data_IF_973458996142
#
_entry.id   IF_973458996142
#
_cell.length_a   1.000
_cell.length_b   1.000
_cell.length_c   1.000
_cell.angle_alpha   90.00
_cell.angle_beta   90.00
_cell.angle_gamma   90.00
#
_symmetry.space_group_name_H-M   'P 1'
#
loop_
_entity.id
_entity.type
_entity.pdbx_description
1 polymer ?
#
# COMPACT_ATOMS: atom_id res chain seq x y z
N UNK A 1 -21.17 7.95 -14.55
CA UNK A 1 -20.89 6.87 -13.66
C UNK A 1 -19.81 5.70 -13.96
N UNK A 2 -19.07 5.42 -12.70
CA UNK A 2 -18.24 4.77 -13.23
C UNK A 2 -18.06 3.50 -12.41
N UNK A 3 -18.73 2.56 -13.50
CA UNK A 3 -19.30 0.84 -12.85
C UNK A 3 -18.22 0.24 -12.97
N UNK A 4 -17.99 -0.62 -11.78
CA UNK A 4 -17.61 -2.07 -11.76
C UNK A 4 -17.80 -2.84 -11.08
N UNK A 5 -19.11 -3.81 -11.74
CA UNK A 5 -19.55 -4.83 -10.93
C UNK A 5 -18.29 -6.16 -11.42
N UNK A 6 -17.86 -6.91 -10.40
CA UNK A 6 -17.68 -8.45 -10.55
C UNK A 6 -17.41 -9.16 -9.74
N UNK A 7 -18.37 -9.97 -9.35
CA UNK A 7 -18.45 -10.83 -8.47
C UNK A 7 -17.46 -12.06 -8.88
N UNK A 8 -17.14 -12.51 -8.09
CA UNK A 8 -16.08 -14.01 -8.18
C UNK A 8 -15.72 -14.82 -7.12
N UNK A 9 -16.56 -15.83 -6.79
CA UNK A 9 -16.78 -16.60 -5.89
C UNK A 9 -15.14 -17.50 -5.29
N UNK A 10 -14.87 -17.97 -4.19
CA UNK A 10 -13.91 -18.94 -3.45
C UNK A 10 -12.60 -19.08 -3.65
N UNK A 11 -11.54 -18.06 -3.30
CA UNK A 11 -10.84 -18.76 -2.68
C UNK A 11 -10.01 -16.97 -1.94
N UNK A 12 -10.24 -17.01 -0.47
CA UNK A 12 -9.60 -15.64 -0.10
C UNK A 12 -8.50 -15.69 0.03
N UNK A 13 -7.78 -15.33 -1.41
CA UNK A 13 -6.79 -14.42 -1.41
C UNK A 13 -6.87 -13.05 -0.81
N UNK A 14 -6.01 -12.80 -0.55
CA UNK A 14 -5.90 -11.14 0.07
C UNK A 14 -5.64 -10.40 -1.38
N UNK A 15 -6.70 -10.02 -1.77
CA UNK A 15 -6.65 -9.17 -3.11
C UNK A 15 -5.58 -7.37 -2.21
N UNK A 16 -4.89 -7.45 -2.80
CA UNK A 16 -3.61 -6.19 -2.51
C UNK A 16 -4.22 -5.36 -3.57
N UNK A 17 -4.77 -4.26 -3.53
CA UNK A 17 -5.67 -2.98 -4.42
C UNK A 17 -3.75 -2.69 -4.94
N UNK A 18 -3.89 -2.67 -6.46
CA UNK A 18 -2.62 -1.58 -6.26
C UNK A 18 -2.26 -0.14 -5.99
N UNK A 19 -1.78 0.57 -5.40
CA UNK A 19 -2.12 2.25 -4.82
C UNK A 19 -0.78 2.37 -5.18
N UNK A 20 -1.29 3.68 -5.90
CA UNK A 20 -0.29 4.52 -6.28
C UNK A 20 -0.56 5.97 -6.12
N UNK A 21 0.22 7.00 -6.42
CA UNK A 21 -0.03 8.44 -6.78
C UNK A 21 -1.29 8.94 -7.15
N UNK A 22 -2.26 9.35 -6.51
CA UNK A 22 -3.60 9.47 -6.46
C UNK A 22 -4.58 8.66 -6.23
N UNK A 23 -4.56 7.62 -5.71
CA UNK A 23 -5.17 6.55 -4.69
C UNK A 23 -5.47 6.99 -3.71
N UNK A 24 -6.93 7.00 -3.50
CA UNK A 24 -7.39 7.10 -1.94
C UNK A 24 -8.25 6.27 -1.54
N UNK A 25 -8.37 6.48 0.09
CA UNK A 25 -9.61 5.50 0.86
C UNK A 25 -8.32 4.74 1.68
N UNK A 26 -9.70 4.10 2.74
CA UNK A 26 -9.13 3.25 3.80
C UNK A 26 -7.93 2.19 3.55
N UNK A 27 -7.96 1.55 2.14
CA UNK A 27 -6.53 0.54 1.22
C UNK A 27 -4.98 1.76 1.95
N UNK A 28 -5.39 2.93 1.29
CA UNK A 28 -4.20 3.94 1.46
C UNK A 28 -3.76 4.70 2.71
N UNK A 29 -5.26 4.38 4.06
CA UNK A 29 -4.55 4.65 4.71
C UNK A 29 -4.28 3.75 5.84
N UNK A 30 -4.19 1.95 5.41
CA UNK A 30 -4.09 0.69 6.26
C UNK A 30 -2.20 1.21 5.70
N UNK A 31 -1.86 1.42 4.30
CA UNK A 31 -0.43 1.23 3.86
C UNK A 31 0.26 2.51 4.83
N UNK A 32 -0.45 3.18 4.85
CA UNK A 32 0.32 4.59 5.58
C UNK A 32 0.51 4.46 7.09
N UNK A 33 -0.36 3.85 7.92
CA UNK A 33 -0.35 3.51 9.24
C UNK A 33 1.02 2.10 9.34
N UNK A 34 0.76 1.38 8.31
CA UNK A 34 1.67 0.00 8.54
C UNK A 34 3.14 0.84 7.88
N UNK A 35 3.35 1.53 7.36
CA UNK A 35 4.62 2.93 6.70
C UNK A 35 5.33 3.35 8.45
N UNK A 36 3.92 3.95 9.00
CA UNK A 36 4.72 4.16 10.44
C UNK A 36 4.82 3.87 11.33
N UNK A 37 4.37 2.50 11.67
CA UNK A 37 4.84 1.32 11.86
C UNK A 37 5.83 0.64 12.33
N UNK A 38 6.26 1.17 10.84
CA UNK A 38 7.89 0.57 10.43
C UNK A 38 8.63 1.53 10.71
N UNK A 39 8.48 2.84 11.14
CA UNK A 39 9.70 3.91 11.38
C UNK A 39 9.61 4.79 10.19
N UNK A 40 9.08 3.89 9.20
CA UNK A 40 9.68 4.83 7.59
C UNK A 40 9.00 6.11 7.33
N UNK A 41 7.93 6.27 7.19
CA UNK A 41 6.86 7.11 6.98
C UNK A 41 6.23 7.83 8.52
N UNK A 42 6.62 9.31 8.57
CA UNK A 42 6.81 10.25 9.74
C UNK A 42 5.56 10.96 9.51
N UNK A 43 4.59 11.08 8.32
CA UNK A 43 3.23 11.66 8.10
C UNK A 43 2.66 11.22 9.11
N UNK A 44 0.95 11.32 8.69
CA UNK A 44 -0.11 10.87 9.27
C UNK A 44 -0.76 10.28 8.34
N UNK A 45 -1.48 8.99 8.77
CA UNK A 45 -2.43 8.22 7.72
C UNK A 45 -3.37 9.31 7.29
N UNK A 46 -3.83 10.28 6.10
CA UNK A 46 -4.59 10.84 5.47
C UNK A 46 -5.42 9.80 4.58
N UNK A 47 -4.94 9.06 4.27
CA UNK A 47 -6.10 8.01 3.47
C UNK A 47 -5.49 8.37 1.80
N UNK A 48 -4.92 9.42 1.72
CA UNK A 48 -4.53 9.89 0.75
C UNK A 48 -3.05 9.43 0.38
N UNK A 49 -2.91 9.12 -1.37
CA UNK A 49 -1.45 8.63 -1.84
C UNK A 49 -0.76 9.92 -2.68
N UNK A 50 -0.44 10.49 -1.92
CA UNK A 50 0.64 11.96 -2.04
C UNK A 50 2.02 11.23 -2.07
N UNK A 51 3.03 12.27 -2.52
CA UNK A 51 4.66 12.03 -2.99
C UNK A 51 5.23 11.99 -1.64
N UNK A 52 4.54 12.35 -0.09
CA UNK A 52 5.22 11.86 0.59
C UNK A 52 5.22 10.19 1.25
N UNK A 53 4.01 9.68 0.40
CA UNK A 53 3.71 8.50 0.88
C UNK A 53 4.40 7.46 -0.09
N UNK A 54 4.09 7.85 -1.35
CA UNK A 54 5.03 7.39 -2.10
C UNK A 54 6.80 7.47 -2.22
N UNK A 55 7.27 8.20 -1.64
CA UNK A 55 8.60 8.29 -0.85
C UNK A 55 8.86 7.00 0.32
N UNK A 56 7.94 7.26 1.25
CA UNK A 56 7.90 6.14 2.35
C UNK A 56 7.63 4.64 1.46
N UNK A 57 6.72 4.70 0.36
CA UNK A 57 6.58 2.76 0.41
C UNK A 57 8.14 2.79 -1.11
N UNK A 58 9.01 3.97 -1.44
CA UNK A 58 10.21 3.71 -2.04
C UNK A 58 11.08 3.21 -1.05
N UNK A 59 10.98 3.79 -0.09
CA UNK A 59 12.15 3.78 1.25
C UNK A 59 11.74 2.13 2.06
N UNK A 60 10.74 1.73 2.10
CA UNK A 60 10.18 0.48 2.42
C UNK A 60 10.40 -0.53 1.52
N UNK A 61 10.40 -0.34 0.39
CA UNK A 61 10.85 -1.28 -1.20
C UNK A 61 12.58 -1.92 -1.22
N UNK A 62 12.87 -0.26 -0.81
CA UNK A 62 14.55 -0.33 -0.97
C UNK A 62 15.11 -1.43 0.12
N UNK A 63 14.23 -1.14 1.56
CA UNK A 63 14.86 -1.88 2.63
C UNK A 63 14.32 -3.13 2.55
N UNK A 64 13.62 -3.60 1.82
CA UNK A 64 13.11 -4.99 1.70
C UNK A 64 13.66 -5.40 0.54
N UNK A 65 14.58 -5.16 -0.57
CA UNK A 65 15.18 -5.20 -1.99
C UNK A 65 13.80 -5.52 -2.83
N UNK A 66 12.80 -5.32 -2.81
CA UNK A 66 11.83 -4.91 -3.86
C UNK A 66 11.87 -4.11 -4.80
N UNK A 67 10.90 -4.14 -5.99
CA UNK A 67 11.33 -2.77 -6.76
C UNK A 67 10.99 -1.56 -6.33
N UNK A 68 11.60 -0.81 -6.13
CA UNK A 68 11.42 0.54 -5.65
C UNK A 68 10.81 1.58 -6.84
N UNK A 69 9.55 1.11 -7.19
CA UNK A 69 8.60 2.06 -8.34
C UNK A 69 7.73 3.22 -7.33
N UNK A 70 7.99 3.10 -6.22
CA UNK A 70 6.84 3.76 -5.61
C UNK A 70 5.43 3.46 -5.41
N UNK A 71 4.96 1.69 -6.07
CA UNK A 71 4.02 1.60 -6.15
C UNK A 71 3.46 0.19 -5.14
N UNK A 72 2.64 0.49 -4.24
CA UNK A 72 2.28 -0.57 -3.17
C UNK A 72 0.79 -1.76 -3.92
N UNK A 73 1.92 -2.58 -4.60
CA UNK A 73 1.05 -3.45 -5.25
C UNK A 73 1.39 -4.94 -4.10
N UNK A 74 0.57 -5.85 -4.88
CA UNK A 74 0.59 -7.48 -3.69
C UNK A 74 2.23 -7.73 -3.34
N UNK A 75 3.18 -7.73 -4.15
CA UNK A 75 4.65 -7.83 -3.60
C UNK A 75 4.53 -7.07 -2.45
N UNK A 76 4.93 -5.49 -2.78
CA UNK A 76 4.88 -4.80 -1.72
C UNK A 76 4.04 -4.82 -0.31
N UNK A 77 2.60 -4.99 -0.37
CA UNK A 77 2.03 -5.02 0.45
C UNK A 77 2.22 -6.24 1.47
N UNK A 78 1.80 -7.45 0.51
CA UNK A 78 2.20 -8.66 1.14
C UNK A 78 3.36 -9.14 1.88
N UNK A 79 4.76 -7.98 1.36
CA UNK A 79 5.72 -8.03 2.35
C UNK A 79 5.48 -7.14 3.05
N UNK A 80 4.75 -6.02 3.68
CA UNK A 80 4.43 -5.46 4.63
C UNK A 80 3.79 -5.95 5.47
N UNK A 81 2.29 -6.94 5.23
CA UNK A 81 2.41 -7.87 6.21
C UNK A 81 2.84 -9.01 6.71
N UNK A 82 3.69 -9.16 5.93
CA UNK A 82 4.98 -9.95 6.69
C UNK A 82 5.96 -9.44 7.73
N UNK A 83 6.03 -8.33 7.45
CA UNK A 83 7.07 -7.63 8.34
C UNK A 83 6.62 -6.92 9.56
N UNK A 84 5.30 -6.53 9.23
CA UNK A 84 4.96 -5.60 10.19
C UNK A 84 3.47 -6.14 10.59
N UNK A 85 3.10 -7.10 11.67
CA UNK A 85 2.66 -7.49 12.36
C UNK A 85 1.25 -6.52 13.06
#
# INVERSE_FOLDING_TARGET
TSTKATTSTKAVAKSYPVLKVGSKGTAVTNLQSKLIKARIYKGKATGTYDTATKNAVIAFQKKYKLAADGIAGPATLGKMDSVIK
#
